data_IF_919972488715
#
_entry.id   IF_919972488715
#
_cell.length_a   1.000
_cell.length_b   1.000
_cell.length_c   1.000
_cell.angle_alpha   90.00
_cell.angle_beta   90.00
_cell.angle_gamma   90.00
#
_symmetry.space_group_name_H-M   'P 1'
#
loop_
_entity.id
_entity.type
_entity.pdbx_description
1 polymer ?
#
# COMPACT_ATOMS: atom_id res chain seq x y z
N UNK A 1 -11.20 8.56 2.19
CA UNK A 1 -10.94 10.18 3.28
C UNK A 1 -11.90 9.52 4.26
N UNK A 2 -11.40 10.04 5.62
CA UNK A 2 -11.89 9.53 6.55
C UNK A 2 -13.46 10.90 7.08
N UNK A 3 -14.14 10.04 7.33
CA UNK A 3 -15.50 10.99 8.28
C UNK A 3 -15.09 11.34 9.03
N UNK A 4 -14.14 11.80 10.04
CA UNK A 4 -13.80 12.35 11.28
C UNK A 4 -11.85 12.18 11.42
N UNK A 5 -11.51 13.00 10.46
CA UNK A 5 -10.04 13.47 10.00
C UNK A 5 -9.24 14.35 11.37
N UNK A 6 -10.22 15.37 11.93
CA UNK A 6 -9.69 15.51 13.14
C UNK A 6 -9.02 14.24 14.83
N UNK A 7 -9.94 13.54 14.73
CA UNK A 7 -10.31 12.49 15.25
C UNK A 7 -9.47 11.60 15.25
N UNK A 8 -9.09 11.00 13.34
CA UNK A 8 -8.03 10.35 13.37
C UNK A 8 -7.21 10.87 12.03
N UNK A 9 -6.60 12.01 12.15
CA UNK A 9 -5.61 12.55 11.18
C UNK A 9 -4.96 11.29 10.42
N UNK A 10 -3.96 10.46 10.85
CA UNK A 10 -3.30 9.60 10.43
C UNK A 10 -4.07 8.64 9.23
N UNK A 11 -5.57 8.85 8.90
CA UNK A 11 -6.02 8.21 8.21
C UNK A 11 -6.97 9.21 7.21
N UNK A 12 -6.91 10.29 7.48
CA UNK A 12 -7.52 11.60 6.71
C UNK A 12 -7.74 11.26 5.56
N UNK A 13 -6.66 10.75 4.87
CA UNK A 13 -6.44 10.62 3.31
C UNK A 13 -5.83 8.92 3.17
N UNK A 14 -6.91 7.83 2.71
CA UNK A 14 -6.39 6.44 3.13
C UNK A 14 -6.96 5.73 1.84
N UNK A 15 -5.90 6.03 0.39
CA UNK A 15 -6.53 5.57 -0.87
C UNK A 15 -6.22 4.20 -1.09
N UNK A 16 -6.48 3.17 -1.34
CA UNK A 16 -6.05 2.35 -2.26
C UNK A 16 -5.52 2.21 -3.71
N UNK A 17 -4.18 1.97 -3.92
CA UNK A 17 -3.30 1.32 -5.37
C UNK A 17 -3.46 0.30 -5.27
N UNK A 18 -4.28 0.01 -6.51
CA UNK A 18 -4.10 -1.17 -7.98
C UNK A 18 -2.94 -1.12 -8.34
N UNK A 19 -1.99 -2.64 -8.08
CA UNK A 19 -1.02 -2.76 -9.07
C UNK A 19 -1.44 -4.24 -9.77
N UNK A 20 -1.02 -4.29 -10.62
CA UNK A 20 -1.28 -4.90 -11.84
C UNK A 20 -0.21 -6.20 -11.46
N UNK A 21 -0.26 -7.52 -11.07
CA UNK A 21 -0.50 -8.69 -10.93
C UNK A 21 0.60 -9.78 -11.78
N UNK A 22 1.68 -10.12 -11.60
CA UNK A 22 2.03 -11.48 -12.52
C UNK A 22 0.76 -12.20 -12.88
N UNK A 23 0.70 -12.92 -14.57
CA UNK A 23 0.02 -14.18 -14.13
C UNK A 23 -0.56 -15.26 -13.47
N UNK A 24 -1.34 -15.51 -12.99
CA UNK A 24 -1.34 -16.76 -11.95
C UNK A 24 -0.45 -16.51 -10.62
N UNK A 25 -0.19 -15.27 -10.41
CA UNK A 25 0.19 -14.74 -8.74
C UNK A 25 1.62 -15.60 -8.11
N UNK A 26 2.41 -15.91 -9.68
CA UNK A 26 3.68 -16.87 -9.00
C UNK A 26 4.87 -15.02 -8.88
N UNK A 27 5.50 -15.32 -7.62
CA UNK A 27 6.25 -14.51 -7.52
C UNK A 27 7.99 -14.94 -6.95
N UNK A 28 8.99 -14.24 -7.59
CA UNK A 28 10.06 -14.25 -6.54
C UNK A 28 10.44 -13.28 -5.48
N UNK A 29 10.60 -13.83 -4.48
CA UNK A 29 10.97 -13.10 -2.90
C UNK A 29 11.46 -11.52 -2.56
N UNK A 30 12.37 -11.73 -3.80
CA UNK A 30 12.85 -10.06 -4.16
C UNK A 30 12.33 -9.53 -4.84
N UNK A 31 10.94 -10.22 -5.81
CA UNK A 31 10.30 -8.31 -6.43
C UNK A 31 9.37 -8.30 -4.85
N UNK A 32 8.42 -8.94 -4.00
CA UNK A 32 7.76 -8.58 -3.02
C UNK A 32 8.31 -8.02 -2.14
N UNK A 33 9.62 -8.08 -2.09
CA UNK A 33 10.51 -7.19 -0.66
C UNK A 33 10.58 -6.18 -1.31
N UNK A 34 11.49 -5.38 -2.85
CA UNK A 34 11.39 -4.59 -3.22
C UNK A 34 9.25 -3.94 -3.37
N UNK A 35 9.12 -4.58 -3.53
CA UNK A 35 7.50 -3.71 -3.12
C UNK A 35 6.98 -3.41 -1.94
N UNK A 36 7.90 -4.39 -0.93
CA UNK A 36 7.39 -4.06 0.41
C UNK A 36 8.27 -2.35 1.11
N UNK A 37 9.16 -2.40 -0.18
CA UNK A 37 9.82 -1.03 0.32
C UNK A 37 9.77 -0.41 0.24
N UNK A 38 9.28 0.08 -1.43
CA UNK A 38 8.55 1.39 -1.71
C UNK A 38 6.99 1.19 -0.77
N UNK A 39 5.94 0.40 -0.63
CA UNK A 39 5.38 0.80 0.34
C UNK A 39 5.20 1.46 1.55
N UNK A 40 6.20 0.74 2.54
CA UNK A 40 6.99 1.06 3.82
C UNK A 40 7.45 2.52 3.37
N UNK A 41 7.71 3.50 2.78
CA UNK A 41 8.34 4.87 2.04
C UNK A 41 7.00 5.58 1.94
N UNK A 42 5.92 4.99 1.35
CA UNK A 42 4.93 5.80 0.61
C UNK A 42 3.56 5.64 0.68
N UNK A 43 3.15 4.22 1.93
CA UNK A 43 1.62 3.89 1.96
C UNK A 43 1.54 3.93 3.58
N UNK A 44 1.00 2.93 3.89
CA UNK A 44 0.54 2.73 5.22
C UNK A 44 0.85 1.77 6.04
N UNK A 45 1.68 0.86 5.34
CA UNK A 45 2.70 -0.17 5.66
C UNK A 45 3.96 -0.63 4.51
#
# INVERSE_FOLDING_TARGET
>A
YSDQPEMFPGVAHFHTLRINQPMGHYYKTEFLESLMELWERRGSG
#
